data_IF_077891222158
#
_entry.id   IF_077891222158
#
_cell.length_a   1.000
_cell.length_b   1.000
_cell.length_c   1.000
_cell.angle_alpha   90.00
_cell.angle_beta   90.00
_cell.angle_gamma   90.00
#
_symmetry.space_group_name_H-M   'P 1'
#
loop_
_entity.id
_entity.type
_entity.pdbx_description
1 polymer ?
#
# COMPACT_ATOMS: atom_id res chain seq x y z
N UNK A 1 2.91 11.63 15.09
CA UNK A 1 2.21 10.05 15.51
C UNK A 1 3.27 9.26 14.64
N UNK A 2 3.23 8.28 14.94
CA UNK A 2 4.02 6.79 14.80
C UNK A 2 3.16 6.06 13.90
N UNK A 3 3.44 5.48 12.57
CA UNK A 3 2.62 4.71 12.06
C UNK A 3 3.82 3.49 11.40
N UNK A 4 3.78 2.19 11.86
CA UNK A 4 4.25 1.07 11.26
C UNK A 4 3.42 0.72 10.13
N UNK A 5 4.16 0.13 8.77
CA UNK A 5 3.84 -0.20 8.15
C UNK A 5 4.86 -1.63 7.31
N UNK A 6 3.57 -2.58 6.87
CA UNK A 6 4.72 -3.86 6.43
C UNK A 6 3.44 -4.29 5.12
N UNK A 7 4.12 -4.59 3.89
CA UNK A 7 3.24 -5.49 3.05
C UNK A 7 3.91 -7.06 2.96
N UNK A 8 3.26 -8.20 2.09
CA UNK A 8 3.82 -9.27 1.15
C UNK A 8 4.69 -9.65 2.60
N UNK A 9 4.02 -9.78 3.90
CA UNK A 9 4.40 -10.95 4.74
C UNK A 9 4.09 -12.41 3.97
N UNK A 10 3.17 -12.57 3.64
CA UNK A 10 2.83 -14.33 2.76
C UNK A 10 2.19 -15.02 3.67
N UNK A 11 1.45 -14.95 5.28
CA UNK A 11 1.31 -15.76 5.88
C UNK A 11 2.47 -16.00 6.58
N UNK A 12 2.18 -17.75 6.36
CA UNK A 12 3.61 -18.53 6.82
C UNK A 12 4.47 -18.45 6.55
N UNK A 13 4.94 -17.47 5.37
CA UNK A 13 6.03 -17.90 4.50
C UNK A 13 7.17 -17.38 5.49
N UNK A 14 6.92 -15.68 6.03
CA UNK A 14 7.73 -14.59 6.75
C UNK A 14 7.14 -14.43 8.44
N UNK A 15 6.24 -15.28 8.51
CA UNK A 15 5.82 -15.32 9.74
C UNK A 15 6.63 -15.21 11.05
N UNK A 16 7.50 -16.32 10.72
CA UNK A 16 8.95 -16.62 11.83
C UNK A 16 9.50 -15.21 12.35
N UNK A 17 9.83 -14.53 10.61
CA UNK A 17 11.20 -13.58 10.71
C UNK A 17 9.85 -12.18 11.15
N UNK A 18 9.17 -12.23 10.91
CA UNK A 18 8.09 -10.81 10.95
C UNK A 18 7.96 -10.60 12.36
N UNK A 19 7.30 -12.14 13.22
CA UNK A 19 7.52 -12.06 14.65
C UNK A 19 8.69 -11.37 15.41
N UNK A 20 10.10 -11.94 14.79
CA UNK A 20 11.26 -11.03 15.41
C UNK A 20 11.34 -9.82 14.96
N UNK A 21 10.60 -9.25 14.00
CA UNK A 21 10.65 -7.93 14.02
C UNK A 21 9.79 -7.15 14.80
N UNK A 22 8.81 -7.84 14.86
CA UNK A 22 7.71 -6.83 15.81
C UNK A 22 7.96 -6.39 17.52
N UNK A 23 8.79 -7.93 17.79
CA UNK A 23 9.69 -7.54 19.31
C UNK A 23 10.62 -6.35 19.61
N UNK A 24 11.52 -5.69 18.20
CA UNK A 24 11.81 -4.36 18.02
C UNK A 24 11.08 -3.10 17.52
N UNK A 25 9.86 -3.92 17.25
CA UNK A 25 8.61 -1.83 17.22
C UNK A 25 8.16 -1.56 18.25
N UNK A 26 9.02 -0.36 18.46
CA UNK A 26 8.37 0.20 19.95
C UNK A 26 7.02 0.60 19.93
N UNK A 27 6.56 1.51 20.77
CA UNK A 27 4.91 2.27 20.72
C UNK A 27 4.31 2.63 19.04
N UNK A 28 3.41 2.32 18.65
CA UNK A 28 2.54 2.91 17.32
C UNK A 28 1.81 3.53 17.70
N UNK A 29 1.04 4.07 16.92
CA UNK A 29 -0.05 5.01 16.76
C UNK A 29 -1.24 4.74 15.72
N UNK A 30 -0.60 3.65 14.80
CA UNK A 30 -1.45 2.90 13.58
C UNK A 30 -0.08 1.94 12.93
N UNK A 31 -0.72 0.94 12.73
CA UNK A 31 -0.31 -0.14 11.95
C UNK A 31 -1.22 -0.54 10.90
N UNK A 32 -0.25 0.00 9.80
CA UNK A 32 -0.90 -0.62 8.47
C UNK A 32 -0.25 -1.93 7.25
N UNK A 33 -1.42 -2.31 7.05
CA UNK A 33 -0.98 -3.76 5.97
C UNK A 33 -1.32 -3.46 5.01
N UNK A 34 -0.23 -3.65 4.14
CA UNK A 34 0.19 -2.41 2.76
C UNK A 34 -0.55 -3.93 1.72
N UNK A 35 -1.29 -5.18 1.86
CA UNK A 35 -2.03 -6.37 0.83
C UNK A 35 -0.56 -7.71 1.00
N UNK A 36 -1.22 -8.62 0.46
CA UNK A 36 -0.61 -9.90 0.50
C UNK A 36 -0.08 -10.03 1.82
N UNK A 37 -0.95 -9.55 2.74
CA UNK A 37 -0.71 -10.35 4.17
C UNK A 37 -0.89 -11.78 4.62
N UNK A 38 -1.44 -12.67 3.34
CA UNK A 38 -1.40 -14.04 3.24
C UNK A 38 -0.96 -14.56 2.15
N UNK A 39 -0.89 -15.88 1.44
CA UNK A 39 -0.74 -16.30 0.39
C UNK A 39 -1.58 -17.38 -0.28
N UNK A 40 -1.94 -17.20 -1.40
CA UNK A 40 -3.11 -17.62 -2.36
C UNK A 40 -4.28 -18.29 -1.79
N UNK A 41 -4.91 -16.75 -1.24
CA UNK A 41 -5.98 -16.60 -0.43
C UNK A 41 -6.07 -17.76 1.22
N UNK A 42 -4.83 -18.08 1.74
CA UNK A 42 -4.80 -18.94 2.70
C UNK A 42 -5.39 -17.76 3.93
N UNK A 43 -6.37 -17.50 4.33
CA UNK A 43 -6.94 -17.28 5.76
C UNK A 43 -6.60 -17.49 7.00
N UNK A 44 -6.52 -18.50 6.80
CA UNK A 44 -5.83 -19.03 8.44
C UNK A 44 -4.48 -18.44 8.36
N UNK A 45 -3.16 -18.35 7.10
CA UNK A 45 -2.65 -17.52 7.41
C UNK A 45 -2.31 -16.17 7.76
N UNK A 46 -3.56 -15.57 7.08
CA UNK A 46 -4.03 -14.32 7.29
C UNK A 46 -4.07 -13.91 8.93
N UNK A 47 -5.14 -14.60 9.26
CA UNK A 47 -5.16 -15.01 10.86
C UNK A 47 -3.79 -14.59 11.33
N UNK A 48 -2.99 -15.56 11.21
CA UNK A 48 -1.73 -16.12 11.81
C UNK A 48 -0.42 -14.69 12.14
N UNK A 49 -0.74 -13.66 10.90
CA UNK A 49 -0.31 -12.47 10.84
C UNK A 49 -0.67 -11.60 11.67
N UNK A 50 -2.29 -11.89 11.80
CA UNK A 50 -2.74 -10.66 12.28
C UNK A 50 -2.64 -10.93 14.16
N UNK A 51 -2.71 -12.32 14.71
CA UNK A 51 -2.45 -12.79 15.92
C UNK A 51 -0.86 -11.96 16.54
N UNK A 52 0.18 -12.39 15.64
CA UNK A 52 1.60 -11.87 15.58
C UNK A 52 1.54 -10.48 16.09
N UNK A 53 0.80 -9.67 15.26
CA UNK A 53 1.00 -8.18 15.39
C UNK A 53 0.62 -8.09 16.77
N UNK A 54 -0.50 -8.70 17.15
CA UNK A 54 -1.62 -7.85 18.22
C UNK A 54 -1.09 -8.56 19.50
N UNK A 55 -0.30 -9.59 19.65
CA UNK A 55 0.94 -9.93 20.65
C UNK A 55 1.57 -9.13 21.10
N UNK A 56 2.38 -8.06 20.17
CA UNK A 56 3.34 -7.02 20.26
C UNK A 56 2.20 -5.60 20.32
N UNK A 57 1.28 -5.39 19.40
CA UNK A 57 1.06 -4.06 18.87
C UNK A 57 -0.81 -3.78 19.56
N UNK A 58 -0.94 -3.00 19.91
CA UNK A 58 -2.35 -2.53 20.84
C UNK A 58 -2.93 -1.66 20.16
N UNK A 59 -2.16 -0.86 19.03
CA UNK A 59 -3.03 0.05 18.12
C UNK A 59 -3.12 -0.52 17.14
N UNK A 60 -4.53 0.38 16.52
CA UNK A 60 -5.48 0.17 15.67
C UNK A 60 -4.30 -0.53 14.26
N UNK A 61 -5.21 -1.73 13.36
CA UNK A 61 -4.35 -2.33 12.44
C UNK A 61 -5.65 -1.30 10.96
N UNK A 62 -5.03 -0.67 10.38
CA UNK A 62 -6.08 -0.27 8.64
C UNK A 62 -5.09 -1.23 7.60
N UNK A 63 -6.02 -1.98 7.17
CA UNK A 63 -5.84 -3.01 6.03
C UNK A 63 -5.77 -2.81 4.45
N UNK A 64 -5.03 -3.06 3.63
CA UNK A 64 -5.48 -2.93 2.00
C UNK A 64 -5.36 -4.10 1.92
N UNK A 65 -6.23 -5.02 0.74
CA UNK A 65 -5.84 -6.20 0.04
C UNK A 65 -5.04 -5.80 -0.99
N UNK A 66 -4.13 -7.25 -0.92
CA UNK A 66 -3.13 -7.57 -2.32
C UNK A 66 -4.17 -8.33 -3.47
N UNK A 67 -3.20 -9.10 -4.24
CA UNK A 67 -3.88 -10.04 -4.98
C UNK A 67 -3.62 -11.41 -4.43
N UNK A 68 -2.97 -11.64 -3.35
CA UNK A 68 -3.37 -12.59 -2.98
C UNK A 68 -4.25 -13.03 -1.67
N UNK A 69 -5.17 -12.21 -1.64
CA UNK A 69 -6.55 -11.83 -0.90
C UNK A 69 -7.22 -11.62 -2.00
N UNK A 70 -8.15 -12.58 -2.54
CA UNK A 70 -9.18 -12.93 -3.36
C UNK A 70 -9.91 -12.12 -3.35
N UNK A 71 -10.38 -11.30 -4.56
CA UNK A 71 -11.41 -10.07 -4.14
C UNK A 71 -12.94 -10.73 -4.07
N UNK A 72 -13.44 -12.04 -4.24
CA UNK A 72 -14.45 -12.46 -3.77
C UNK A 72 -14.94 -12.97 -3.00
N UNK A 73 -13.60 -13.11 -1.86
CA UNK A 73 -13.81 -13.44 -0.66
C UNK A 73 -12.88 -12.05 0.33
N UNK A 74 -12.74 -11.04 -0.41
CA UNK A 74 -12.85 -9.79 0.90
C UNK A 74 -14.07 -9.82 1.79
N UNK A 75 -15.34 -10.29 1.57
CA UNK A 75 -16.24 -9.83 2.78
C UNK A 75 -16.13 -10.69 3.83
N UNK A 76 -15.28 -12.05 3.37
CA UNK A 76 -15.42 -13.34 4.66
C UNK A 76 -13.81 -12.90 5.46
N UNK A 77 -12.87 -12.37 4.81
CA UNK A 77 -12.06 -11.55 5.87
C UNK A 77 -12.39 -10.44 6.50
N UNK A 78 -13.09 -9.53 6.08
CA UNK A 78 -13.84 -8.57 7.17
C UNK A 78 -14.66 -8.73 8.13
N UNK A 79 -15.84 -10.21 7.79
CA UNK A 79 -16.70 -10.51 9.16
C UNK A 79 -15.37 -11.51 9.58
N UNK A 80 -14.56 -12.25 9.32
CA UNK A 80 -13.55 -12.98 10.69
C UNK A 80 -12.62 -12.15 11.38
N UNK A 81 -12.34 -10.98 10.96
CA UNK A 81 -11.15 -10.31 11.49
C UNK A 81 -11.27 -9.14 11.85
N UNK A 82 -12.52 -7.94 11.08
CA UNK A 82 -12.67 -6.70 11.83
C UNK A 82 -12.78 -6.45 12.92
N UNK A 83 -14.43 -6.75 13.62
CA UNK A 83 -13.88 -6.97 15.02
C UNK A 83 -12.85 -7.70 15.88
N UNK A 84 -12.84 -8.98 15.80
CA UNK A 84 -11.61 -9.67 16.64
C UNK A 84 -10.41 -9.19 16.50
N UNK A 85 -9.50 -8.58 15.75
CA UNK A 85 -8.45 -8.27 15.76
C UNK A 85 -8.49 -6.35 15.53
N UNK A 86 -9.83 -5.70 15.34
CA UNK A 86 -9.87 -4.11 15.12
C UNK A 86 -8.99 -3.69 14.42
N UNK A 87 -9.48 -4.46 12.84
CA UNK A 87 -9.26 -4.19 11.82
C UNK A 87 -10.03 -3.32 11.11
N UNK A 88 -9.52 -2.55 10.65
CA UNK A 88 -10.27 -1.33 9.45
C UNK A 88 -9.89 -1.68 7.98
N UNK A 89 -10.32 -2.68 7.14
CA UNK A 89 -9.97 -2.75 5.80
C UNK A 89 -10.76 -1.48 4.95
N UNK A 90 -9.68 -0.95 4.33
CA UNK A 90 -10.04 0.36 3.41
C UNK A 90 -9.62 -0.14 1.97
N UNK A 91 -11.13 -0.18 1.13
CA UNK A 91 -11.41 -0.96 -0.01
C UNK A 91 -11.81 0.46 -1.61
N UNK A 92 -10.67 1.34 -1.64
CA UNK A 92 -10.53 2.20 -2.71
C UNK A 92 -11.60 3.83 -2.04
N UNK A 93 -11.26 3.56 -0.58
CA UNK A 93 -11.95 4.42 -0.29
C UNK A 93 -10.86 5.28 1.51
N UNK A 94 -11.54 6.45 2.10
CA UNK A 94 -10.47 7.57 2.70
C UNK A 94 -11.11 7.46 3.82
N UNK A 95 -10.21 7.46 5.38
CA UNK A 95 -10.50 7.36 6.52
C UNK A 95 -9.60 8.51 6.81
N UNK A 96 -10.40 9.19 8.37
CA UNK A 96 -9.15 10.06 9.05
C UNK A 96 -8.91 9.36 9.89
N UNK A 97 -7.81 9.22 9.90
CA UNK A 97 -6.91 9.10 11.59
C UNK A 97 -6.65 10.00 12.41
N UNK A 98 -7.40 9.75 13.70
CA UNK A 98 -6.45 10.73 14.67
C UNK A 98 -5.71 10.37 15.87
N UNK A 99 -4.58 10.82 16.20
CA UNK A 99 -3.94 10.52 17.10
C UNK A 99 -3.57 11.64 18.41
N UNK A 100 -3.90 11.97 18.79
CA UNK A 100 -4.08 12.90 19.68
C UNK A 100 -3.88 14.73 19.24
N UNK A 101 -4.81 14.61 18.48
CA UNK A 101 -5.38 16.03 17.49
C UNK A 101 -4.23 16.18 16.48
N UNK A 102 -3.41 15.24 16.41
CA UNK A 102 -2.89 14.79 15.02
C UNK A 102 -3.69 13.86 14.03
N UNK A 103 -4.74 14.69 12.99
CA UNK A 103 -5.60 14.09 11.97
C UNK A 103 -4.42 13.68 10.48
N UNK A 104 -4.77 12.87 10.05
CA UNK A 104 -4.37 12.10 8.83
C UNK A 104 -5.32 11.70 8.16
N UNK A 105 -5.73 11.76 6.91
CA UNK A 105 -6.54 11.14 5.93
C UNK A 105 -5.31 10.20 4.89
N UNK A 106 -6.12 8.77 5.68
CA UNK A 106 -5.47 7.35 5.07
C UNK A 106 -6.43 7.57 3.69
N UNK A 107 -5.58 7.14 2.46
CA UNK A 107 -6.45 6.47 1.41
C UNK A 107 -6.16 4.86 1.46
N UNK A 108 -6.86 4.00 1.60
CA UNK A 108 -6.79 2.99 0.56
C UNK A 108 -6.93 2.08 -0.09
N UNK A 109 -6.11 1.46 -1.13
CA UNK A 109 -6.89 0.69 -2.37
C UNK A 109 -5.85 -0.41 -2.48
N UNK A 110 -6.65 -1.32 -3.61
CA UNK A 110 -5.50 -2.62 -4.39
C UNK A 110 -4.29 -1.56 -4.51
N UNK A 111 -5.06 -0.63 -5.37
CA UNK A 111 -4.22 0.42 -6.55
C UNK A 111 -4.10 -0.23 -8.05
N UNK A 112 -3.61 -0.05 -8.39
CA UNK A 112 -4.08 -0.31 -10.29
C UNK A 112 -2.54 -0.70 -10.72
N UNK A 113 -2.64 -1.35 -12.50
CA UNK A 113 -1.37 -1.49 -13.02
C UNK A 113 -2.01 -1.20 -14.60
N UNK A 114 -0.61 -0.52 -15.13
CA UNK A 114 -0.99 0.07 -16.28
C UNK A 114 -1.45 -0.85 -17.50
N UNK A 115 -1.30 -2.49 -17.22
CA UNK A 115 -1.50 -3.10 -18.08
C UNK A 115 -2.45 -4.79 -17.41
N UNK A 116 -3.10 -5.00 -17.16
CA UNK A 116 -3.43 -6.22 -17.25
C UNK A 116 -2.40 -7.32 -17.13
N UNK A 117 -1.87 -8.70 -15.80
CA UNK A 117 -1.75 -9.37 -16.69
C UNK A 117 -2.14 -10.38 -17.69
N UNK A 118 -1.12 -11.46 -17.99
CA UNK A 118 -1.45 -12.01 -19.11
C UNK A 118 -2.82 -13.02 -18.23
N UNK A 119 -2.89 -13.45 -17.42
CA UNK A 119 -3.88 -14.36 -16.86
C UNK A 119 -4.87 -13.37 -16.63
N UNK A 120 -4.45 -12.54 -15.74
CA UNK A 120 -5.85 -11.49 -15.63
C UNK A 120 -6.76 -11.40 -17.39
N UNK A 121 -5.93 -10.68 -18.43
CA UNK A 121 -6.32 -10.54 -19.34
C UNK A 121 -7.27 -11.99 -19.90
N UNK A 122 -7.05 -13.09 -19.79
CA UNK A 122 -7.55 -13.97 -20.02
C UNK A 122 -8.65 -14.90 -19.22
N UNK A 123 -8.89 -14.56 -18.01
CA UNK A 123 -9.40 -14.73 -16.60
C UNK A 123 -10.66 -13.94 -16.33
N UNK A 124 -9.82 -12.61 -16.44
CA UNK A 124 -10.76 -11.38 -16.02
C UNK A 124 -10.89 -10.28 -16.82
N UNK A 125 -11.51 -9.90 -18.03
CA UNK A 125 -11.56 -9.14 -18.80
C UNK A 125 -11.64 -7.88 -18.50
N UNK A 126 -12.33 -7.58 -17.90
CA UNK A 126 -13.00 -6.59 -17.22
C UNK A 126 -11.87 -5.50 -16.70
N UNK A 127 -10.99 -6.39 -15.89
CA UNK A 127 -9.55 -5.91 -15.35
C UNK A 127 -9.25 -4.60 -15.64
N UNK A 128 -8.92 -4.47 -16.67
CA UNK A 128 -8.76 -3.31 -17.75
C UNK A 128 -9.31 -1.89 -17.63
N UNK A 129 -10.79 -1.86 -17.92
CA UNK A 129 -11.46 -1.00 -17.19
C UNK A 129 -11.60 -0.60 -15.40
N UNK A 130 -11.62 -1.48 -15.04
CA UNK A 130 -11.26 -1.44 -13.15
C UNK A 130 -10.15 -0.99 -12.84
N UNK A 131 -8.82 -1.43 -13.79
CA UNK A 131 -7.67 -0.24 -12.97
C UNK A 131 -7.59 1.14 -13.33
N UNK A 132 -8.35 1.36 -15.14
CA UNK A 132 -8.47 2.50 -15.33
C UNK A 132 -9.52 3.82 -14.60
N UNK A 133 -10.72 2.96 -13.63
CA UNK A 133 -12.12 3.46 -13.56
C UNK A 133 -11.10 3.87 -11.86
N UNK A 134 -9.93 3.15 -11.57
CA UNK A 134 -9.80 3.29 -9.89
C UNK A 134 -8.59 4.47 -10.08
N UNK A 135 -7.69 4.98 -11.07
CA UNK A 135 -7.53 5.87 -10.94
C UNK A 135 -8.05 7.12 -11.32
N UNK A 136 -9.25 7.25 -11.31
CA UNK A 136 -10.41 8.09 -11.19
C UNK A 136 -10.64 8.12 -9.75
N UNK A 137 -11.22 7.25 -9.55
CA UNK A 137 -11.63 7.23 -8.10
C UNK A 137 -10.44 7.31 -7.04
N UNK A 138 -9.03 7.20 -7.09
CA UNK A 138 -7.55 7.26 -6.53
C UNK A 138 -7.90 9.19 -6.48
N UNK A 139 -7.76 9.71 -7.57
CA UNK A 139 -7.88 11.01 -7.90
C UNK A 139 -9.11 12.12 -7.14
N UNK A 140 -9.75 11.11 -7.18
CA UNK A 140 -11.04 12.27 -5.88
C UNK A 140 -11.07 11.74 -4.68
N UNK A 141 -10.15 10.54 -4.14
CA UNK A 141 -9.94 10.77 -3.34
C UNK A 141 -8.35 11.25 -2.59
N UNK A 142 -8.02 11.57 -3.05
CA UNK A 142 -6.58 12.05 -3.17
C UNK A 142 -6.86 13.70 -3.17
N UNK A 143 -8.10 14.16 -3.01
CA UNK A 143 -8.34 15.62 -3.42
C UNK A 143 -8.79 16.02 -2.04
N UNK A 144 -7.77 17.35 -1.87
CA UNK A 144 -7.85 18.15 -0.81
C UNK A 144 -6.66 18.93 -0.28
N UNK A 145 -6.29 19.84 0.64
CA UNK A 145 -4.85 20.11 1.36
C UNK A 145 -5.07 19.56 2.64
N UNK A 146 -5.57 18.65 3.61
CA UNK A 146 -5.37 18.05 4.48
C UNK A 146 -4.01 17.24 4.04
N UNK A 147 -3.45 16.50 5.48
CA UNK A 147 -2.42 15.44 5.28
C UNK A 147 -2.49 14.15 4.93
N UNK A 148 -2.36 13.56 3.96
CA UNK A 148 -3.02 12.92 3.11
C UNK A 148 -1.53 12.00 2.84
N UNK A 149 -1.79 10.58 3.53
CA UNK A 149 -1.31 9.17 3.29
C UNK A 149 -2.34 8.66 2.33
N UNK A 150 -1.14 8.07 1.03
CA UNK A 150 -1.89 6.84 -0.04
C UNK A 150 -1.35 5.36 0.71
N UNK A 151 -1.85 4.55 0.79
CA UNK A 151 -1.48 3.02 1.29
C UNK A 151 -2.15 2.32 -0.38
N UNK A 152 -0.97 1.60 -1.43
CA UNK A 152 -2.00 0.73 -2.05
C UNK A 152 -1.03 -0.56 -1.98
N UNK A 153 -1.67 -1.63 -2.41
CA UNK A 153 -0.74 -2.69 -2.35
C UNK A 153 0.15 -2.68 -4.28
N UNK A 154 -0.44 -2.44 -4.86
CA UNK A 154 0.34 -2.48 -6.31
C UNK A 154 0.75 -0.92 -6.06
N UNK A 155 2.03 -0.56 -6.52
CA UNK A 155 3.09 0.69 -6.53
C UNK A 155 2.24 1.52 -7.55
N UNK A 156 1.72 3.05 -7.11
CA UNK A 156 1.14 3.94 -7.29
C UNK A 156 2.04 4.60 -8.32
N UNK A 157 3.51 4.05 -9.05
CA UNK A 157 4.25 4.91 -9.72
C UNK A 157 5.61 3.64 -9.96
N UNK A 158 6.53 3.81 -11.07
CA UNK A 158 7.20 2.90 -11.02
C UNK A 158 9.18 3.48 -10.14
N UNK A 159 8.80 4.27 -9.21
CA UNK A 159 10.11 4.85 -9.20
C UNK A 159 10.76 3.96 -7.90
N UNK A 160 9.89 3.26 -7.52
CA UNK A 160 11.04 1.79 -6.36
C UNK A 160 10.96 0.58 -6.98
N UNK A 161 10.33 0.58 -8.55
CA UNK A 161 11.15 -0.86 -9.11
C UNK A 161 12.47 -0.56 -9.69
N UNK A 162 13.38 -1.88 -9.22
CA UNK A 162 14.36 -1.69 -9.50
C UNK A 162 15.25 -2.98 -10.14
N UNK A 163 14.98 -4.23 -9.96
CA UNK A 163 15.14 -5.44 -9.93
C UNK A 163 14.67 -6.12 -11.00
N UNK A 164 13.12 -5.92 -11.47
CA UNK A 164 12.10 -6.29 -12.75
C UNK A 164 12.38 -5.49 -14.10
N UNK A 165 12.27 -6.60 -14.46
CA UNK A 165 12.17 -6.61 -16.12
C UNK A 165 11.23 -5.55 -16.75
N UNK A 166 12.20 -4.38 -17.68
CA UNK A 166 11.18 -3.30 -17.52
C UNK A 166 9.71 -3.74 -18.53
N UNK A 167 9.62 -4.44 -19.45
CA UNK A 167 8.72 -5.37 -20.43
C UNK A 167 7.50 -5.55 -19.21
N UNK A 168 7.98 -5.81 -18.23
CA UNK A 168 6.42 -6.33 -17.27
C UNK A 168 6.45 -5.34 -16.36
N UNK A 169 6.94 -4.21 -16.09
CA UNK A 169 6.75 -3.31 -15.40
C UNK A 169 4.90 -2.52 -15.13
N UNK A 170 4.48 -2.29 -16.31
CA UNK A 170 3.62 -2.04 -16.36
C UNK A 170 2.15 -3.48 -16.05
N UNK A 171 2.36 -4.63 -16.11
CA UNK A 171 2.13 -5.51 -15.35
C UNK A 171 2.04 -5.59 -14.01
N UNK A 172 2.96 -5.13 -13.12
CA UNK A 172 3.58 -4.79 -11.82
C UNK A 172 3.47 -3.36 -10.96
N UNK A 173 2.59 -2.55 -11.30
CA UNK A 173 2.57 -1.08 -11.38
C UNK A 173 2.00 -0.15 -12.10
N UNK A 174 1.11 1.10 -11.42
CA UNK A 174 0.77 2.06 -12.15
C UNK A 174 1.54 3.24 -12.47
N UNK A 175 2.18 3.46 -13.57
CA UNK A 175 3.14 4.78 -13.86
C UNK A 175 1.52 5.80 -14.47
N UNK A 176 0.42 5.46 -14.45
CA UNK A 176 -0.21 6.30 -15.05
C UNK A 176 -0.81 7.33 -14.14
N UNK A 177 -0.77 6.96 -13.26
CA UNK A 177 -1.42 6.97 -11.54
C UNK A 177 -0.13 8.16 -11.82
N UNK A 178 1.00 8.64 -11.49
CA UNK A 178 2.13 9.63 -11.60
C UNK A 178 1.36 10.74 -11.46
N UNK A 179 0.93 11.38 -13.14
CA UNK A 179 0.32 12.48 -13.07
C UNK A 179 -0.84 13.28 -11.82
N UNK A 180 -1.88 12.04 -11.05
CA UNK A 180 -2.56 12.55 -10.59
C UNK A 180 -1.82 12.51 -9.06
N UNK A 181 -0.73 11.35 -8.80
CA UNK A 181 0.37 12.14 -7.64
C UNK A 181 0.94 13.48 -7.72
N UNK A 182 1.37 14.04 -8.92
CA UNK A 182 1.78 15.12 -8.45
C UNK A 182 0.72 16.02 -8.61
N UNK A 183 -0.31 16.34 -9.28
CA UNK A 183 -1.08 17.07 -8.81
C UNK A 183 -1.80 17.43 -7.60
N UNK A 184 -1.91 15.70 -6.75
CA UNK A 184 -3.03 16.05 -5.79
C UNK A 184 -1.81 16.05 -4.40
N UNK A 185 -0.44 15.84 -4.31
CA UNK A 185 0.77 16.18 -3.90
C UNK A 185 0.29 15.14 -1.99
N UNK A 186 -0.41 14.00 -2.22
CA UNK A 186 0.15 12.91 -0.73
C UNK A 186 1.28 13.48 -0.14
N UNK A 187 1.35 13.43 1.20
CA UNK A 187 2.67 13.62 1.83
C UNK A 187 3.61 12.64 1.88
N UNK A 188 2.78 11.18 2.22
CA UNK A 188 3.80 10.10 1.53
C UNK A 188 2.48 8.97 0.81
N UNK A 189 3.65 8.33 0.25
CA UNK A 189 2.78 7.21 -0.60
C UNK A 189 3.50 5.77 0.21
N UNK A 190 2.93 4.75 0.53
CA UNK A 190 3.30 3.14 0.73
C UNK A 190 2.41 2.41 -0.30
N UNK A 191 3.36 1.17 -0.32
CA UNK A 191 3.28 0.18 -1.35
C UNK A 191 3.69 -0.89 -0.82
N UNK A 192 2.88 -2.35 -1.29
CA UNK A 192 3.37 -3.49 -1.36
C UNK A 192 4.25 -4.07 -3.14
N UNK A 193 4.03 -5.22 -2.96
CA UNK A 193 4.15 -6.05 -4.12
C UNK A 193 5.51 -6.36 -4.70
N UNK A 194 6.20 -5.25 -5.14
CA UNK A 194 7.42 -4.94 -5.65
C UNK A 194 8.47 -5.86 -4.26
N UNK A 195 9.15 -7.11 -5.01
CA UNK A 195 9.77 -8.38 -3.69
C UNK A 195 11.74 -7.85 -4.18
N UNK A 196 11.34 -7.22 -5.88
CA UNK A 196 12.79 -6.76 -6.15
C UNK A 196 13.47 -5.30 -6.17
N UNK A 197 11.95 -5.03 -5.86
CA UNK A 197 12.28 -3.30 -6.31
C UNK A 197 13.48 -2.69 -4.96
N UNK A 198 13.86 -1.56 -4.36
CA UNK A 198 13.96 -0.63 -3.65
C UNK A 198 13.02 -0.22 -2.74
N UNK A 199 13.34 -0.04 -1.23
CA UNK A 199 12.76 0.06 -0.40
C UNK A 199 12.33 1.98 -0.41
N UNK A 200 12.88 2.77 -0.88
CA UNK A 200 12.64 4.45 -0.92
C UNK A 200 13.21 4.87 -2.35
N UNK A 201 12.04 5.50 -2.37
CA UNK A 201 12.25 6.44 -3.77
C UNK A 201 11.19 7.84 -3.68
N UNK A 202 11.55 8.94 -4.44
CA UNK A 202 11.24 10.53 -4.50
C UNK A 202 10.64 10.18 -6.32
N UNK A 203 9.06 10.54 -5.92
CA UNK A 203 8.60 10.88 -7.22
C UNK A 203 8.64 12.63 -7.15
N UNK A 204 9.51 12.67 -7.94
CA UNK A 204 9.55 13.93 -8.73
C UNK A 204 8.72 14.54 -10.69
N UNK A 205 8.47 15.80 -10.37
CA UNK A 205 7.94 16.24 -11.47
C UNK A 205 8.96 15.99 -12.88
N UNK A 206 9.42 15.63 -13.83
CA UNK A 206 9.85 15.39 -14.86
C UNK A 206 9.23 17.01 -15.64
N UNK A 207 10.96 18.05 -15.86
CA UNK A 207 11.01 19.04 -16.77
C UNK A 207 11.55 18.50 -17.89
N UNK A 208 10.38 18.38 -18.67
CA UNK A 208 10.44 18.19 -20.17
C UNK A 208 11.00 19.67 -21.14
N UNK A 209 10.31 21.05 -20.57
CA UNK A 209 10.74 22.05 -21.11
C UNK A 209 11.90 22.74 -20.00
N UNK A 210 12.48 23.44 -20.86
CA UNK A 210 13.30 24.98 -20.06
C UNK A 210 12.20 25.88 -19.56
N UNK A 211 10.70 25.85 -19.70
CA UNK A 211 10.31 26.95 -19.34
C UNK A 211 9.19 26.75 -18.62
N UNK A 212 9.68 25.65 -17.74
CA UNK A 212 8.90 25.18 -16.49
C UNK A 212 9.61 25.56 -15.21
N UNK A 213 10.32 26.92 -15.05
CA UNK A 213 11.03 27.42 -14.00
C UNK A 213 9.78 27.69 -12.67
N UNK A 214 8.77 26.68 -12.27
CA UNK A 214 7.73 26.83 -10.87
C UNK A 214 8.83 26.82 -10.14
N UNK A 215 8.33 26.76 -9.36
CA UNK A 215 8.99 27.14 -7.83
C UNK A 215 9.62 25.06 -7.50
N UNK A 216 10.41 25.21 -7.17
CA UNK A 216 10.65 23.67 -6.92
C UNK A 216 10.25 23.13 -6.11
N UNK A 217 8.81 21.97 -6.40
CA UNK A 217 7.96 21.51 -5.50
C UNK A 217 8.54 20.53 -4.63
N UNK A 218 8.51 20.18 -3.79
CA UNK A 218 8.76 19.04 -2.65
C UNK A 218 8.96 17.82 -3.58
N UNK A 219 9.62 17.03 -3.67
CA UNK A 219 8.92 15.37 -4.26
C UNK A 219 7.63 15.19 -3.03
N UNK A 220 7.48 13.67 -3.90
CA UNK A 220 6.69 12.78 -3.19
C UNK A 220 7.60 11.74 -2.09
N UNK A 221 7.79 10.80 -1.17
CA UNK A 221 8.36 10.15 -0.97
C UNK A 221 7.20 8.86 -0.91
N UNK A 222 8.16 8.09 -1.94
CA UNK A 222 7.20 7.00 -2.10
C UNK A 222 8.03 5.59 -1.70
N UNK A 223 7.46 4.51 -0.90
CA UNK A 223 7.86 3.43 0.59
C UNK A 223 6.95 2.23 -0.34
N UNK A 224 8.45 1.69 -0.99
CA UNK A 224 8.02 0.16 -0.76
C UNK A 224 8.22 -0.76 0.68
N UNK A 225 7.12 -1.24 1.56
CA UNK A 225 7.03 -1.39 2.18
C UNK A 225 6.97 -3.42 2.45
N UNK A 226 6.96 -3.80 1.40
CA UNK A 226 7.05 -5.06 0.72
C UNK A 226 8.39 -6.09 1.86
N UNK A 227 7.65 -6.87 2.90
CA UNK A 227 8.45 -7.60 3.62
C UNK A 227 9.65 -8.39 2.87
N UNK A 228 9.59 -9.48 1.68
CA UNK A 228 10.91 -9.38 1.20
C UNK A 228 11.93 -8.18 0.77
N UNK A 229 11.68 -7.24 0.88
CA UNK A 229 12.60 -6.25 0.37
C UNK A 229 13.31 -5.22 1.66
N UNK A 230 12.45 -5.31 2.56
CA UNK A 230 12.77 -4.48 3.95
C UNK A 230 13.55 -5.29 4.73
N UNK A 231 13.20 -6.33 5.10
CA UNK A 231 13.21 -7.52 5.57
C UNK A 231 12.96 -7.07 7.16
N UNK A 232 12.04 -5.98 7.60
CA UNK A 232 11.28 -5.55 8.59
C UNK A 232 10.02 -5.01 8.72
N UNK A 233 9.83 -4.15 9.54
CA UNK A 233 8.59 -3.05 9.67
C UNK A 233 8.94 -1.57 9.12
N UNK A 234 8.34 -1.08 8.47
CA UNK A 234 8.93 0.44 8.26
C UNK A 234 8.09 1.13 9.13
N UNK A 235 8.82 2.24 9.73
CA UNK A 235 8.28 3.50 10.74
C UNK A 235 8.05 4.81 9.67
N UNK A 236 7.20 5.67 10.29
CA UNK A 236 7.31 6.57 9.58
C UNK A 236 6.55 7.74 10.45
N UNK A 237 7.33 8.94 10.99
CA UNK A 237 6.87 10.14 11.60
C UNK A 237 6.00 10.95 11.64
N UNK A 238 5.05 11.14 11.29
CA UNK A 238 4.03 12.11 11.04
C UNK A 238 3.29 13.21 10.95
#
# INVERSE_FOLDING_TARGET
MRIAAVGDVHGHTHLDDFRRNLEGLGRVDLFLLAGDTTERNDVDGFGAVLEAVRERVDAPIWAVFGNNEYAEDHPAYAARFAEAFRVRFLQDEAATFDAGGTNVRIIGSLGSLDRPTWWQRKNRPHYGDEYRRRIEVLDALLAGDDRRILVTHYPPTWVTMGGEKEEWRPELGCKALEPVLLRRRPDLVIHGHIHKGIPHAELRPRFDRLDDFATPTAPIPVHNVAYPVRRGIATFDV
#
